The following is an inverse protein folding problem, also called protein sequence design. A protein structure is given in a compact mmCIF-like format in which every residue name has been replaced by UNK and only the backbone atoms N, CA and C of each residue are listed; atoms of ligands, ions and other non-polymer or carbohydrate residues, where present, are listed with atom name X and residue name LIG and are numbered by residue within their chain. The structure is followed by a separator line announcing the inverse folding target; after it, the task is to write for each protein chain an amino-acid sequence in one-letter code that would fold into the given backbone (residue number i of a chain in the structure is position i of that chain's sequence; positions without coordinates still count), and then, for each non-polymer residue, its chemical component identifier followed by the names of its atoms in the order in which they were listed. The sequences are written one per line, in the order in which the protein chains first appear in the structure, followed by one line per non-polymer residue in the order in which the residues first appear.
data_IF_840438391825
#
_entry.id   IF_840438391825
#
_cell.length_a   1.000
_cell.length_b   1.000
_cell.length_c   1.000
_cell.angle_alpha   90.00
_cell.angle_beta   90.00
_cell.angle_gamma   90.00
#
_symmetry.space_group_name_H-M   'P 1'
#
loop_
_entity.id
_entity.type
_entity.pdbx_description
1 polymer ?
#
# COMPACT_ATOMS: atom_id res chain seq x y z
N UNK A 1 43.89 25.53 -13.54
CA UNK A 1 45.07 24.34 -12.95
C UNK A 1 45.20 25.11 -11.46
N UNK A 2 44.87 24.60 -10.46
CA UNK A 2 44.55 23.14 -9.95
C UNK A 2 44.25 23.21 -8.10
N UNK A 3 42.87 22.68 -8.21
CA UNK A 3 42.39 22.42 -6.56
C UNK A 3 43.26 22.28 -5.47
N UNK A 4 43.11 22.45 -4.45
CA UNK A 4 43.34 22.21 -2.91
C UNK A 4 42.44 22.40 -1.97
N UNK A 5 41.44 21.77 -1.22
CA UNK A 5 40.76 21.10 -0.56
C UNK A 5 41.78 21.81 0.68
N UNK A 6 40.10 21.53 1.42
CA UNK A 6 40.67 22.35 2.66
C UNK A 6 40.71 20.79 4.01
N UNK A 7 41.36 21.31 5.02
CA UNK A 7 41.46 20.56 6.10
C UNK A 7 40.49 20.16 6.98
N UNK A 8 39.81 19.51 7.13
CA UNK A 8 38.91 19.23 8.08
C UNK A 8 38.89 18.95 9.43
N UNK A 9 39.48 19.53 10.30
CA UNK A 9 39.60 19.23 11.91
C UNK A 9 38.68 18.39 12.06
N UNK A 10 38.82 17.35 12.95
CA UNK A 10 37.99 16.62 13.59
C UNK A 10 37.14 17.29 14.96
N UNK A 11 35.80 17.52 14.86
CA UNK A 11 35.46 17.45 16.08
C UNK A 11 34.20 16.02 16.70
N UNK A 12 34.42 15.58 17.49
CA UNK A 12 34.58 13.90 18.36
C UNK A 12 32.85 13.89 18.12
N UNK A 13 32.13 12.85 17.78
CA UNK A 13 31.14 12.54 17.97
C UNK A 13 30.94 11.99 19.42
N UNK A 14 30.30 12.65 20.46
CA UNK A 14 29.52 12.35 21.30
C UNK A 14 28.66 11.24 20.86
N UNK A 15 28.72 9.91 21.60
CA UNK A 15 28.04 8.56 21.25
C UNK A 15 26.30 9.56 21.96
N UNK A 16 25.38 8.44 21.49
CA UNK A 16 23.73 9.08 21.47
C UNK A 16 23.76 8.61 22.92
N UNK A 17 23.22 8.74 23.85
CA UNK A 17 22.61 8.82 24.86
C UNK A 17 21.19 8.09 25.11
N UNK A 18 21.35 6.78 25.20
CA UNK A 18 19.89 5.59 25.59
C UNK A 18 19.12 6.06 26.21
N UNK A 19 18.42 7.32 25.96
CA UNK A 19 17.35 7.53 26.53
C UNK A 19 16.27 7.44 24.75
N UNK A 20 16.25 6.80 24.12
CA UNK A 20 15.20 6.66 23.30
C UNK A 20 13.89 6.42 23.69
N UNK A 21 12.91 7.74 24.40
CA UNK A 21 12.09 8.34 24.12
C UNK A 21 11.25 8.63 22.90
N UNK A 22 11.05 7.20 22.16
CA UNK A 22 10.09 7.67 20.65
C UNK A 22 9.10 7.94 21.21
N UNK A 23 8.86 9.21 21.34
CA UNK A 23 7.50 10.65 20.67
C UNK A 23 6.89 9.57 19.19
N UNK A 24 5.98 9.11 19.41
CA UNK A 24 5.30 9.14 17.84
C UNK A 24 4.35 10.41 18.26
N UNK A 25 4.12 11.46 17.80
CA UNK A 25 3.02 12.07 17.50
C UNK A 25 2.77 13.36 18.48
N UNK A 26 3.97 13.73 18.91
CA UNK A 26 3.41 15.32 19.13
C UNK A 26 3.11 15.57 17.94
N UNK A 27 1.52 16.17 17.91
CA UNK A 27 1.24 17.31 16.97
C UNK A 27 1.67 18.36 17.93
N UNK A 28 2.76 18.70 16.46
CA UNK A 28 3.21 20.06 16.81
C UNK A 28 2.53 21.37 15.58
N UNK A 29 0.91 21.09 16.28
CA UNK A 29 -0.36 22.23 15.76
C UNK A 29 -0.72 23.21 16.82
N UNK A 30 -0.46 24.08 16.91
CA UNK A 30 -0.68 25.63 17.50
C UNK A 30 -0.06 25.97 18.56
N UNK A 31 1.12 26.05 18.14
CA UNK A 31 2.09 27.06 19.07
C UNK A 31 1.85 28.43 17.98
N UNK A 32 1.43 29.45 19.35
CA UNK A 32 1.62 30.72 18.07
C UNK A 32 2.82 31.35 17.73
N UNK A 33 2.76 31.66 16.86
CA UNK A 33 4.25 32.18 16.51
C UNK A 33 5.33 31.55 15.24
N UNK A 34 4.83 30.15 15.29
CA UNK A 34 5.55 29.25 14.19
C UNK A 34 4.72 29.19 13.30
N UNK A 35 5.48 29.84 11.65
CA UNK A 35 4.71 29.40 10.95
C UNK A 35 4.78 27.99 10.56
N UNK A 36 3.44 27.84 9.77
CA UNK A 36 3.10 26.45 9.74
C UNK A 36 4.11 26.45 8.06
N UNK A 37 4.57 24.90 7.91
CA UNK A 37 5.23 24.32 7.10
C UNK A 37 4.39 24.35 6.15
N UNK A 38 5.03 25.39 4.74
CA UNK A 38 4.80 25.81 3.62
C UNK A 38 4.20 24.35 2.80
N UNK A 39 3.21 23.51 2.79
CA UNK A 39 3.45 22.44 1.69
C UNK A 39 3.00 23.00 0.52
N UNK A 40 3.69 22.18 -0.24
CA UNK A 40 3.75 22.70 -2.03
C UNK A 40 2.93 22.04 -2.72
N UNK A 41 1.98 21.99 -3.60
CA UNK A 41 1.04 21.24 -4.14
C UNK A 41 1.60 20.47 -5.26
N UNK A 42 1.30 19.19 -5.00
CA UNK A 42 1.95 18.48 -5.69
C UNK A 42 2.24 18.00 -6.70
N UNK A 43 1.17 19.04 -7.78
CA UNK A 43 1.22 18.86 -9.05
C UNK A 43 1.52 20.08 -9.83
N UNK A 44 1.44 21.55 -9.11
CA UNK A 44 2.01 22.43 -9.76
C UNK A 44 2.99 23.37 -8.85
N UNK A 45 3.37 22.74 -7.59
CA UNK A 45 4.38 23.61 -6.78
C UNK A 45 3.69 25.09 -5.96
N UNK A 46 2.67 25.47 -6.31
CA UNK A 46 1.78 26.48 -5.97
C UNK A 46 1.85 26.02 -4.27
N UNK A 47 2.34 26.56 -2.99
CA UNK A 47 1.54 26.86 -1.79
C UNK A 47 0.50 26.60 -1.62
N UNK A 48 0.00 25.42 -0.50
CA UNK A 48 -1.20 25.11 0.06
C UNK A 48 -1.49 25.74 1.12
N UNK A 49 -2.65 26.54 1.58
CA UNK A 49 -3.02 26.70 2.47
C UNK A 49 -3.14 25.83 3.95
N UNK A 50 -2.69 25.58 5.15
CA UNK A 50 -2.77 24.87 6.10
C UNK A 50 -4.21 24.62 6.25
N UNK A 51 -4.58 23.03 6.32
CA UNK A 51 -5.47 22.61 6.25
C UNK A 51 -6.14 23.06 7.55
N UNK A 52 -7.91 24.22 7.40
CA UNK A 52 -8.42 24.69 8.10
C UNK A 52 -9.61 23.89 8.60
N UNK A 53 -9.72 22.66 8.92
CA UNK A 53 -10.79 21.41 9.49
C UNK A 53 -9.82 20.18 9.73
N UNK A 54 -9.98 19.60 10.71
CA UNK A 54 -10.35 18.42 11.08
C UNK A 54 -10.50 17.35 10.20
N UNK A 55 -9.48 16.57 9.75
CA UNK A 55 -9.48 16.01 8.44
C UNK A 55 -8.13 15.47 7.72
N UNK A 56 -7.99 15.04 6.46
CA UNK A 56 -6.58 14.32 5.96
C UNK A 56 -6.30 15.74 4.94
N UNK A 57 -5.03 16.36 5.60
CA UNK A 57 -4.50 17.54 4.74
C UNK A 57 -4.51 17.54 3.61
N UNK A 58 -5.05 18.12 2.44
CA UNK A 58 -4.68 18.36 1.10
C UNK A 58 -3.51 18.66 0.78
N UNK A 59 -3.36 17.47 -0.11
CA UNK A 59 -2.02 17.77 -0.45
C UNK A 59 -1.50 18.66 -2.22
N UNK A 60 -2.74 19.31 -2.35
CA UNK A 60 -2.98 20.21 -3.73
C UNK A 60 -4.25 21.51 -3.33
N UNK A 61 -3.30 22.77 -4.04
CA UNK A 61 -4.09 23.53 -4.19
C UNK A 61 -5.39 23.83 -4.61
N UNK A 62 -5.92 23.23 -5.36
CA UNK A 62 -7.53 22.65 -5.95
C UNK A 62 -7.37 21.50 -6.33
N UNK A 63 -8.76 21.12 -6.61
CA UNK A 63 -9.51 20.09 -7.13
C UNK A 63 -9.10 19.61 -8.28
N UNK A 64 -9.12 20.64 -9.30
CA UNK A 64 -8.28 20.19 -10.50
C UNK A 64 -7.00 19.89 -10.48
N UNK A 65 -5.90 20.61 -10.23
CA UNK A 65 -4.81 19.69 -9.62
C UNK A 65 -4.68 18.09 -9.11
N UNK A 66 -5.88 17.63 -8.25
CA UNK A 66 -6.12 16.61 -7.95
C UNK A 66 -6.51 15.90 -8.76
N UNK A 67 -7.22 16.03 -9.65
CA UNK A 67 -7.96 15.10 -10.76
C UNK A 67 -6.86 14.99 -11.57
N UNK A 68 -6.18 15.87 -12.04
CA UNK A 68 -5.10 15.90 -13.16
C UNK A 68 -3.87 15.25 -12.63
N UNK A 69 -3.64 14.78 -11.24
CA UNK A 69 -2.32 14.56 -11.07
C UNK A 69 -2.91 13.04 -10.63
N UNK A 70 -4.17 12.54 -10.64
CA UNK A 70 -4.94 10.91 -10.19
C UNK A 70 -5.01 10.71 -12.25
N UNK A 71 -5.18 11.80 -12.87
CA UNK A 71 -4.74 11.15 -14.31
C UNK A 71 -3.98 10.78 -14.83
N UNK A 72 -3.05 11.69 -14.17
CA UNK A 72 -1.42 11.12 -14.70
C UNK A 72 -0.78 9.56 -13.88
N UNK A 73 -1.43 9.83 -12.61
CA UNK A 73 -0.83 8.47 -12.19
C UNK A 73 -1.67 6.96 -13.06
N UNK A 74 -2.68 7.16 -13.12
CA UNK A 74 -3.38 6.41 -13.82
C UNK A 74 -2.75 5.66 -14.90
N UNK A 75 -2.38 7.10 -15.60
CA UNK A 75 -1.91 6.90 -16.86
C UNK A 75 -0.44 6.20 -16.70
N UNK A 76 0.24 6.82 -15.76
CA UNK A 76 1.58 6.10 -15.85
C UNK A 76 1.46 4.28 -15.20
N UNK A 77 0.26 4.32 -14.40
CA UNK A 77 0.13 2.44 -13.86
C UNK A 77 -0.46 1.80 -15.40
N UNK A 78 -0.93 2.42 -16.09
CA UNK A 78 -1.28 1.92 -17.09
C UNK A 78 -0.31 1.55 -18.06
N UNK A 79 0.77 2.33 -18.15
CA UNK A 79 1.66 1.93 -19.63
C UNK A 79 3.12 1.27 -18.52
N UNK A 80 3.41 1.50 -16.72
CA UNK A 80 4.18 0.47 -16.73
C UNK A 80 3.68 -1.55 -16.53
N UNK A 81 2.53 -1.59 -16.79
CA UNK A 81 1.79 -2.84 -16.59
C UNK A 81 1.96 -4.03 -18.46
N UNK A 82 3.40 -3.88 -18.53
CA UNK A 82 4.10 -5.42 -19.59
C UNK A 82 5.26 -5.45 -19.51
N UNK A 83 5.74 -6.78 -18.84
CA UNK A 83 5.65 -7.78 -19.86
C UNK A 83 4.50 -8.70 -19.50
N UNK A 84 4.25 -9.26 -20.89
CA UNK A 84 3.15 -10.63 -20.67
C UNK A 84 4.04 -11.74 -20.81
N UNK A 85 5.14 -11.73 -20.07
CA UNK A 85 5.98 -13.28 -20.00
C UNK A 85 6.19 -14.05 -19.33
N UNK A 86 5.46 -13.68 -17.92
CA UNK A 86 5.24 -14.66 -17.26
C UNK A 86 4.07 -15.58 -16.45
N UNK A 87 3.58 -15.45 -17.69
CA UNK A 87 1.79 -16.52 -17.73
C UNK A 87 2.19 -17.77 -17.27
N UNK A 88 3.00 -18.27 -17.99
CA UNK A 88 3.20 -19.66 -18.40
C UNK A 88 3.58 -20.37 -16.65
N UNK A 89 3.52 -20.22 -16.11
CA UNK A 89 3.22 -20.72 -14.36
C UNK A 89 1.84 -21.28 -14.26
N UNK A 90 1.35 -22.68 -14.73
CA UNK A 90 0.16 -22.76 -14.89
C UNK A 90 -0.25 -23.51 -13.11
N UNK A 91 -1.38 -22.83 -12.71
CA UNK A 91 -2.03 -22.87 -11.23
C UNK A 91 -2.45 -24.10 -11.30
N UNK A 92 -2.23 -25.01 -10.12
CA UNK A 92 -3.14 -26.09 -9.57
C UNK A 92 -4.42 -25.11 -8.76
N UNK A 93 -5.11 -26.47 -9.43
CA UNK A 93 -6.86 -26.05 -8.98
C UNK A 93 -7.32 -26.90 -7.21
N UNK A 94 -7.44 -26.50 -6.68
CA UNK A 94 -7.71 -26.66 -5.60
C UNK A 94 -8.78 -27.91 -5.25
N UNK A 95 -9.61 -28.22 -6.37
CA UNK A 95 -10.56 -29.18 -6.56
C UNK A 95 -9.99 -30.45 -6.81
N UNK A 96 -9.67 -30.42 -7.95
CA UNK A 96 -8.91 -31.69 -9.00
C UNK A 96 -7.64 -31.80 -8.55
N UNK A 97 -7.07 -30.44 -8.41
CA UNK A 97 -5.32 -30.65 -8.55
C UNK A 97 -5.13 -30.44 -9.92
N UNK A 98 -5.63 -30.43 -10.81
CA UNK A 98 -4.90 -29.81 -12.50
C UNK A 98 -4.70 -28.86 -12.34
N UNK A 99 -3.03 -28.77 -13.07
CA UNK A 99 -2.59 -27.71 -12.99
C UNK A 99 -3.37 -27.60 -14.46
N UNK A 100 -3.51 -25.25 -14.70
CA UNK A 100 -4.25 -25.10 -15.59
C UNK A 100 -3.28 -23.33 -15.81
N UNK A 101 -3.54 -22.48 -16.95
CA UNK A 101 -3.34 -21.28 -17.05
C UNK A 101 -4.68 -20.57 -16.91
N UNK A 102 -4.73 -19.89 -16.27
CA UNK A 102 -5.68 -18.76 -16.02
C UNK A 102 -5.03 -17.69 -16.96
N UNK A 103 -6.43 -17.60 -18.17
CA UNK A 103 -6.33 -16.27 -19.14
C UNK A 103 -6.70 -15.01 -18.76
N UNK A 104 -7.28 -14.77 -17.08
CA UNK A 104 -8.04 -13.97 -16.69
C UNK A 104 -7.21 -13.72 -15.12
N UNK A 105 -6.87 -12.52 -14.62
CA UNK A 105 -6.74 -11.91 -13.22
C UNK A 105 -8.02 -11.48 -13.46
N UNK A 106 -9.18 -12.03 -12.15
CA UNK A 106 -9.90 -10.97 -11.49
C UNK A 106 -9.81 -10.43 -10.64
N UNK A 107 -9.76 -8.39 -10.49
CA UNK A 107 -9.58 -8.25 -9.09
C UNK A 107 -8.24 -8.48 -8.68
N UNK A 108 -7.51 -8.19 -9.62
CA UNK A 108 -5.68 -8.46 -9.09
C UNK A 108 -5.41 -10.10 -8.84
N UNK A 109 -6.39 -10.63 -8.56
CA UNK A 109 -6.00 -12.29 -8.47
C UNK A 109 -6.28 -13.19 -9.49
N UNK A 110 -5.63 -14.17 -9.24
CA UNK A 110 -5.76 -15.40 -10.31
C UNK A 110 -6.46 -16.49 -9.58
N UNK A 111 -7.27 -17.35 -10.28
CA UNK A 111 -8.23 -18.05 -10.49
C UNK A 111 -7.78 -19.04 -9.94
N UNK A 112 -8.33 -19.55 -8.34
CA UNK A 112 -8.11 -20.86 -8.16
C UNK A 112 -8.76 -22.23 -8.02
N UNK A 113 -9.55 -22.14 -9.24
CA UNK A 113 -10.58 -23.50 -9.53
C UNK A 113 -10.16 -23.20 -11.45
N UNK A 114 -9.67 -24.48 -11.83
CA UNK A 114 -10.30 -24.63 -13.44
C UNK A 114 -11.73 -24.31 -14.27
N UNK A 115 -12.11 -24.33 -13.08
CA UNK A 115 -13.53 -23.99 -14.19
C UNK A 115 -14.59 -23.77 -13.33
N UNK A 116 -16.27 -23.63 -13.49
CA UNK A 116 -17.10 -23.70 -12.49
C UNK A 116 -17.57 -24.68 -11.70
N UNK A 117 -17.38 -25.94 -12.33
CA UNK A 117 -17.72 -27.43 -11.52
C UNK A 117 -16.90 -27.18 -10.28
N UNK A 118 -15.44 -27.34 -10.56
CA UNK A 118 -14.27 -27.27 -9.41
C UNK A 118 -14.76 -26.32 -8.13
N UNK A 119 -15.04 -25.07 -8.88
CA UNK A 119 -15.38 -23.99 -8.15
C UNK A 119 -16.75 -24.41 -7.32
N UNK A 120 -17.72 -24.65 -7.49
CA UNK A 120 -18.99 -25.09 -7.24
C UNK A 120 -18.40 -26.55 -5.82
N UNK A 121 -17.93 -27.50 -6.78
CA UNK A 121 -17.60 -28.66 -5.74
C UNK A 121 -16.70 -27.98 -4.36
N UNK A 122 -15.71 -26.93 -4.70
CA UNK A 122 -14.89 -25.98 -3.55
C UNK A 122 -15.80 -25.66 -2.94
N UNK A 123 -16.65 -24.73 -3.16
CA UNK A 123 -17.80 -24.25 -2.12
C UNK A 123 -18.39 -25.83 -1.58
N UNK A 124 -19.28 -25.95 -2.23
CA UNK A 124 -19.56 -27.33 -1.27
C UNK A 124 -18.45 -28.02 0.02
N UNK A 125 -17.47 -27.91 -0.23
CA UNK A 125 -16.81 -28.97 0.51
C UNK A 125 -16.38 -27.45 1.69
N UNK A 126 -16.08 -26.39 1.72
CA UNK A 126 -15.84 -25.72 2.50
C UNK A 126 -17.25 -25.42 3.54
N UNK A 127 -18.21 -25.46 2.48
CA UNK A 127 -19.53 -25.40 3.33
C UNK A 127 -19.97 -26.56 4.27
N UNK A 128 -19.81 -27.81 3.51
CA UNK A 128 -19.20 -28.94 4.33
C UNK A 128 -18.61 -29.13 5.68
N UNK A 129 -17.05 -28.32 5.63
CA UNK A 129 -16.18 -28.28 6.89
C UNK A 129 -16.34 -26.80 7.53
N UNK A 130 -17.59 -25.85 7.36
CA UNK A 130 -17.93 -25.29 8.35
C UNK A 130 -18.97 -25.94 9.49
N UNK A 131 -20.46 -26.61 8.79
CA UNK A 131 -20.65 -27.41 9.41
C UNK A 131 -20.43 -28.12 10.60
N UNK A 132 -18.93 -28.77 10.07
CA UNK A 132 -18.47 -29.77 11.00
C UNK A 132 -17.84 -28.93 12.10
N UNK A 133 -17.25 -28.11 11.93
CA UNK A 133 -16.65 -27.36 12.81
C UNK A 133 -17.46 -26.57 13.69
N UNK A 134 -19.09 -26.28 12.93
CA UNK A 134 -20.16 -25.66 13.98
C UNK A 134 -20.20 -27.02 15.14
N UNK A 135 -20.75 -28.14 14.50
CA UNK A 135 -21.15 -29.30 15.43
C UNK A 135 -19.46 -29.81 16.56
N UNK A 136 -19.02 -29.47 16.43
CA UNK A 136 -18.02 -29.89 17.21
C UNK A 136 -17.63 -28.79 18.27
N UNK A 137 -17.66 -27.34 17.85
CA UNK A 137 -17.52 -26.48 18.81
C UNK A 137 -18.97 -26.77 19.57
N UNK A 138 -20.13 -26.57 19.54
CA UNK A 138 -20.95 -27.09 20.23
C UNK A 138 -21.14 -28.72 21.22
N UNK A 139 -20.00 -29.33 20.75
CA UNK A 139 -20.23 -30.46 21.47
C UNK A 139 -19.04 -30.48 22.47
N UNK A 140 -18.43 -29.58 22.55
CA UNK A 140 -17.31 -29.29 22.99
C UNK A 140 -17.50 -28.46 24.30
N UNK A 141 -18.37 -27.59 24.19
CA UNK A 141 -18.58 -26.41 25.16
C UNK A 141 -19.18 -26.66 26.44
N UNK A 142 -19.53 -27.34 26.97
CA UNK A 142 -20.16 -28.26 27.83
C UNK A 142 -19.28 -28.80 29.40
#
# INVERSE_FOLDING_TARGET
MDKKIKGIEKADVNGPDENGFFFPFLSQLDLPGVPLPERSCLRCGKAVPAPKRTGRPSMFCSEACRVAQAAAQRAAWWRSESPAEDRETGIACRACGQRFVADRVIAGRLPHYCGSDCRLMGRRGLAAGYRKRRRQVKAGGG
#
